data_IF_241807603841
#
_entry.id   IF_241807603841
#
_cell.length_a   1.000
_cell.length_b   1.000
_cell.length_c   1.000
_cell.angle_alpha   90.00
_cell.angle_beta   90.00
_cell.angle_gamma   90.00
#
_symmetry.space_group_name_H-M   'P 1'
#
loop_
_entity.id
_entity.type
_entity.pdbx_description
1 polymer ?
#
# COMPACT_ATOMS: atom_id res chain seq x y z
N UNK A 1 18.98 -119.12 1.20
CA UNK A 1 18.56 -119.99 -0.13
C UNK A 1 19.00 -121.24 0.30
N UNK A 2 20.29 -121.38 0.76
CA UNK A 2 21.33 -122.86 0.72
C UNK A 2 20.26 -123.48 2.08
N UNK A 3 20.13 -123.18 3.18
CA UNK A 3 19.52 -123.90 4.37
C UNK A 3 18.15 -124.46 4.15
N UNK A 4 17.37 -123.67 3.34
CA UNK A 4 16.09 -123.50 3.08
C UNK A 4 15.93 -124.97 1.51
N UNK A 5 16.90 -125.51 0.99
CA UNK A 5 17.09 -126.60 -0.36
C UNK A 5 17.75 -127.76 1.12
N UNK A 6 18.86 -127.24 1.80
CA UNK A 6 19.03 -128.67 2.77
C UNK A 6 17.95 -129.22 3.44
N UNK A 7 16.82 -128.66 3.88
CA UNK A 7 15.96 -128.78 4.45
C UNK A 7 15.09 -129.51 3.80
N UNK A 8 14.61 -129.31 2.34
CA UNK A 8 13.73 -129.60 1.34
C UNK A 8 14.69 -131.20 0.76
N UNK A 9 15.64 -131.27 0.60
CA UNK A 9 16.16 -132.52 0.65
C UNK A 9 16.69 -132.98 1.65
N UNK A 10 16.62 -132.95 3.23
CA UNK A 10 16.30 -133.64 4.27
C UNK A 10 15.14 -134.45 4.30
N UNK A 11 14.14 -133.37 4.27
CA UNK A 11 12.83 -134.00 4.38
C UNK A 11 12.11 -134.64 3.50
N UNK A 12 12.64 -134.66 1.94
CA UNK A 12 12.83 -136.08 1.21
C UNK A 12 13.47 -137.42 1.12
N UNK A 13 14.27 -137.47 2.25
CA UNK A 13 15.22 -138.32 2.57
C UNK A 13 14.04 -139.12 3.56
N UNK A 14 13.92 -138.16 4.86
CA UNK A 14 12.96 -138.32 6.29
C UNK A 14 11.73 -139.49 5.49
N UNK A 15 11.47 -138.79 4.01
CA UNK A 15 9.80 -139.14 3.46
C UNK A 15 10.61 -140.52 2.63
N UNK A 16 11.21 -141.20 2.35
CA UNK A 16 12.08 -142.02 2.03
C UNK A 16 12.39 -143.45 2.46
N UNK A 17 12.89 -142.51 3.80
CA UNK A 17 13.49 -143.85 4.70
C UNK A 17 12.32 -143.94 5.63
N UNK A 18 10.98 -143.83 5.70
CA UNK A 18 10.05 -144.20 6.07
C UNK A 18 8.88 -144.95 5.53
N UNK A 19 9.03 -144.60 4.00
CA UNK A 19 8.39 -145.84 2.57
C UNK A 19 9.27 -147.24 3.06
N UNK A 20 10.36 -147.03 3.74
CA UNK A 20 11.65 -149.04 3.34
C UNK A 20 11.06 -149.21 4.90
N UNK A 21 11.05 -150.55 4.91
CA UNK A 21 10.47 -151.71 5.57
C UNK A 21 11.04 -151.20 7.15
N UNK A 22 10.52 -151.75 8.39
CA UNK A 22 10.58 -151.07 9.52
C UNK A 22 11.80 -151.27 10.68
N UNK A 23 13.08 -151.90 10.46
CA UNK A 23 13.98 -152.69 11.35
C UNK A 23 15.26 -151.99 11.54
N UNK A 24 15.70 -151.81 10.41
CA UNK A 24 17.00 -151.20 10.19
C UNK A 24 17.70 -149.66 9.85
N UNK A 25 16.47 -148.44 9.83
CA UNK A 25 16.92 -147.07 9.82
C UNK A 25 16.56 -146.22 10.63
N UNK A 26 16.27 -146.80 12.10
CA UNK A 26 16.21 -145.82 13.17
C UNK A 26 17.01 -144.77 13.10
N UNK A 27 18.32 -145.01 13.67
CA UNK A 27 19.33 -144.26 13.66
C UNK A 27 19.86 -143.17 12.59
N UNK A 28 19.85 -143.91 10.87
CA UNK A 28 19.60 -142.71 9.84
C UNK A 28 18.35 -141.84 9.60
N UNK A 29 17.25 -142.13 10.42
CA UNK A 29 16.41 -141.14 10.39
C UNK A 29 16.30 -140.27 11.48
N UNK A 30 17.07 -140.67 12.59
CA UNK A 30 17.16 -139.62 14.00
C UNK A 30 18.77 -138.38 13.36
N UNK A 31 19.11 -139.41 12.53
CA UNK A 31 20.21 -137.85 12.26
C UNK A 31 19.57 -137.10 11.04
N UNK A 32 18.65 -137.59 9.86
CA UNK A 32 18.20 -136.73 9.41
C UNK A 32 17.10 -135.97 9.85
N UNK A 33 16.72 -136.46 10.78
CA UNK A 33 16.07 -135.24 11.50
C UNK A 33 16.42 -134.31 12.76
N UNK A 34 17.50 -134.45 12.80
CA UNK A 34 18.97 -133.83 13.57
C UNK A 34 19.05 -132.44 12.42
N UNK A 35 19.73 -133.60 11.45
CA UNK A 35 20.11 -132.59 10.34
C UNK A 35 19.00 -131.23 9.92
N UNK A 36 17.77 -131.84 9.54
CA UNK A 36 16.80 -130.99 8.93
C UNK A 36 16.32 -129.98 10.18
N UNK A 37 16.55 -130.56 12.03
CA UNK A 37 16.04 -129.35 12.97
C UNK A 37 17.20 -128.26 12.80
N UNK A 38 18.18 -128.62 12.78
CA UNK A 38 19.48 -127.71 12.41
C UNK A 38 19.43 -127.05 11.25
N UNK A 39 18.92 -127.60 10.33
CA UNK A 39 18.73 -126.61 8.88
C UNK A 39 17.29 -125.52 9.46
N UNK A 40 16.40 -126.22 9.95
CA UNK A 40 15.18 -125.29 10.42
C UNK A 40 15.52 -123.78 11.11
N UNK A 41 16.41 -124.46 12.37
CA UNK A 41 17.25 -123.69 13.69
C UNK A 41 17.98 -122.20 12.37
N UNK A 42 18.59 -122.61 11.52
CA UNK A 42 19.44 -122.00 10.47
C UNK A 42 18.93 -120.85 9.91
N UNK A 43 18.05 -121.16 9.47
CA UNK A 43 16.63 -120.62 8.85
C UNK A 43 16.06 -119.41 9.61
N UNK A 44 15.48 -120.09 10.66
CA UNK A 44 14.90 -119.13 11.77
C UNK A 44 15.68 -118.24 12.35
N UNK A 45 16.53 -118.18 12.31
CA UNK A 45 17.96 -117.39 13.00
C UNK A 45 18.15 -116.28 11.29
N UNK A 46 18.17 -116.49 10.40
CA UNK A 46 18.76 -115.49 9.30
C UNK A 46 17.40 -114.76 9.01
N UNK A 47 16.42 -115.44 8.88
CA UNK A 47 15.02 -114.89 9.04
C UNK A 47 14.57 -113.50 10.29
N UNK A 48 14.88 -114.36 11.55
CA UNK A 48 15.21 -113.47 12.61
C UNK A 48 16.04 -111.83 12.31
N UNK A 49 17.20 -112.79 11.20
CA UNK A 49 18.28 -111.34 11.43
C UNK A 49 17.89 -110.68 10.12
N UNK A 50 17.44 -110.99 8.96
CA UNK A 50 17.13 -109.91 7.97
C UNK A 50 15.54 -108.90 8.76
N UNK A 51 14.87 -109.83 9.61
CA UNK A 51 13.58 -108.99 10.16
C UNK A 51 13.82 -107.65 10.69
N UNK A 52 15.02 -108.34 11.87
CA UNK A 52 15.96 -107.48 12.54
C UNK A 52 16.86 -106.13 11.87
N UNK A 53 17.42 -106.63 10.49
CA UNK A 53 18.02 -105.53 9.83
C UNK A 53 16.61 -104.99 9.03
N UNK A 54 15.93 -105.07 8.46
CA UNK A 54 14.36 -104.39 7.99
C UNK A 54 14.07 -103.82 8.96
N UNK A 55 13.65 -104.30 10.37
CA UNK A 55 13.57 -102.61 11.37
C UNK A 55 14.43 -101.59 11.69
N UNK A 56 15.49 -102.33 11.86
CA UNK A 56 16.50 -101.43 11.72
C UNK A 56 16.60 -100.43 10.87
N UNK A 57 16.59 -100.42 9.45
CA UNK A 57 16.12 -99.74 8.43
C UNK A 57 15.04 -98.72 8.47
N UNK A 58 13.90 -99.36 8.81
CA UNK A 58 12.65 -98.50 8.94
C UNK A 58 12.74 -97.54 10.03
N UNK A 59 13.53 -98.28 10.82
CA UNK A 59 13.55 -96.90 11.90
C UNK A 59 14.81 -95.92 11.38
N UNK A 60 15.37 -95.94 10.87
CA UNK A 60 16.88 -94.96 10.37
C UNK A 60 15.97 -94.25 9.33
N UNK A 61 15.17 -94.80 8.51
CA UNK A 61 14.30 -94.15 7.44
C UNK A 61 13.46 -93.27 8.43
N UNK A 62 12.95 -93.57 8.88
CA UNK A 62 11.93 -92.98 9.95
C UNK A 62 12.30 -91.96 10.70
N UNK A 63 13.84 -91.97 11.21
CA UNK A 63 14.31 -90.95 11.75
C UNK A 63 14.89 -89.66 11.14
N UNK A 64 15.47 -90.41 10.04
CA UNK A 64 15.51 -89.49 8.57
C UNK A 64 14.62 -88.18 7.93
N UNK A 65 13.90 -89.07 7.93
CA UNK A 65 12.36 -88.76 7.82
C UNK A 65 11.74 -87.64 8.66
N UNK A 66 11.88 -88.05 9.79
CA UNK A 66 11.65 -86.98 10.90
C UNK A 66 12.69 -85.69 10.77
N UNK A 67 13.23 -85.52 10.76
CA UNK A 67 14.32 -84.66 10.64
C UNK A 67 14.15 -83.63 9.17
N UNK A 68 13.98 -84.65 7.98
CA UNK A 68 13.64 -83.96 6.73
C UNK A 68 11.99 -83.01 7.11
N UNK A 69 11.13 -84.03 7.75
CA UNK A 69 10.41 -82.71 7.92
C UNK A 69 10.14 -81.93 8.95
N UNK A 70 11.46 -81.64 9.81
CA UNK A 70 11.35 -80.51 10.66
C UNK A 70 11.97 -79.19 10.17
N UNK A 71 13.00 -80.36 9.30
CA UNK A 71 13.74 -78.82 8.04
C UNK A 71 12.77 -78.55 6.91
N UNK A 72 12.11 -78.69 6.85
CA UNK A 72 10.47 -78.89 5.36
C UNK A 72 9.88 -77.26 6.58
N UNK A 73 9.61 -77.70 7.49
CA UNK A 73 9.04 -76.77 8.53
C UNK A 73 9.39 -75.77 8.73
N UNK A 74 10.72 -75.72 9.07
CA UNK A 74 11.55 -74.51 9.14
C UNK A 74 11.87 -73.60 8.16
N UNK A 75 12.13 -74.16 6.86
CA UNK A 75 11.93 -73.88 5.47
C UNK A 75 10.48 -73.10 5.01
N UNK A 76 9.01 -73.80 5.50
CA UNK A 76 8.27 -73.33 5.38
C UNK A 76 7.79 -71.89 5.93
N UNK A 77 8.22 -71.68 7.30
CA UNK A 77 7.95 -70.30 8.56
C UNK A 77 9.29 -69.59 7.37
N UNK A 78 9.98 -69.89 6.98
CA UNK A 78 11.09 -68.65 6.94
C UNK A 78 10.46 -68.14 5.13
N UNK A 79 9.79 -69.05 4.30
CA UNK A 79 9.27 -68.60 2.98
C UNK A 79 7.42 -67.78 3.56
N UNK A 80 7.38 -68.11 4.30
CA UNK A 80 6.22 -66.98 5.20
C UNK A 80 6.88 -65.62 5.94
N UNK A 81 7.74 -65.48 6.47
CA UNK A 81 8.48 -64.55 6.83
C UNK A 81 9.09 -63.70 5.74
N UNK A 82 9.44 -64.34 4.43
CA UNK A 82 9.97 -63.83 3.33
C UNK A 82 8.95 -63.03 3.14
N UNK A 83 7.73 -63.76 2.67
CA UNK A 83 6.69 -63.06 1.69
C UNK A 83 6.13 -62.25 2.97
N UNK A 84 5.81 -62.02 4.10
CA UNK A 84 5.28 -61.07 4.94
C UNK A 84 5.88 -59.79 4.78
N UNK A 85 7.34 -59.85 4.87
CA UNK A 85 8.35 -58.94 4.87
C UNK A 85 7.95 -58.57 3.41
N UNK A 86 8.37 -58.97 2.24
CA UNK A 86 8.08 -58.49 1.13
C UNK A 86 6.61 -57.56 0.65
N UNK A 87 5.72 -58.44 1.36
CA UNK A 87 4.26 -57.61 1.45
C UNK A 87 5.01 -56.21 2.30
N UNK A 88 5.23 -56.44 3.25
CA UNK A 88 4.92 -54.88 4.47
C UNK A 88 6.41 -53.96 3.62
N UNK A 89 7.40 -54.52 2.67
CA UNK A 89 8.28 -53.32 1.76
C UNK A 89 7.53 -52.81 0.73
N UNK A 90 6.77 -53.80 -0.06
CA UNK A 90 5.51 -52.77 -0.87
C UNK A 90 4.52 -52.17 -0.12
N UNK A 91 4.14 -52.54 0.88
CA UNK A 91 3.16 -50.75 1.15
C UNK A 91 3.59 -50.01 1.95
N UNK A 92 5.24 -50.39 2.06
CA UNK A 92 5.73 -49.07 2.70
C UNK A 92 6.48 -48.43 1.78
N UNK A 93 6.94 -49.09 0.58
CA UNK A 93 7.53 -48.34 -0.82
C UNK A 93 6.45 -47.96 -1.93
N UNK A 94 5.47 -48.32 -1.68
CA UNK A 94 4.02 -47.50 -2.21
C UNK A 94 3.61 -46.00 -2.28
N UNK A 95 4.45 -45.13 -0.84
CA UNK A 95 4.19 -44.07 -0.82
C UNK A 95 3.91 -43.12 -1.57
N UNK A 96 2.71 -42.36 -1.48
CA UNK A 96 2.63 -41.06 -2.74
C UNK A 96 2.13 -39.88 -2.20
N UNK A 97 2.86 -38.91 -2.62
CA UNK A 97 1.93 -37.63 -2.05
C UNK A 97 1.08 -36.93 -2.85
N UNK A 98 0.61 -36.33 -2.08
CA UNK A 98 -0.90 -36.06 -2.47
C UNK A 98 -0.54 -34.78 -3.73
N UNK A 99 0.72 -34.29 -3.65
CA UNK A 99 1.18 -33.39 -5.00
C UNK A 99 2.42 -34.14 -5.65
N UNK A 100 2.30 -34.32 -6.95
CA UNK A 100 3.35 -35.03 -7.46
C UNK A 100 4.30 -33.64 -7.87
N UNK A 101 5.66 -34.00 -8.30
CA UNK A 101 6.70 -32.97 -7.71
C UNK A 101 6.88 -32.63 -9.52
N UNK A 102 6.08 -32.48 -10.29
CA UNK A 102 5.05 -32.00 -11.43
C UNK A 102 4.32 -31.15 -11.57
N UNK A 103 3.60 -31.40 -10.39
CA UNK A 103 2.38 -30.11 -9.93
C UNK A 103 2.89 -28.85 -9.12
N UNK A 104 3.44 -29.62 -8.72
CA UNK A 104 4.40 -28.13 -7.32
C UNK A 104 4.78 -27.25 -8.51
N UNK A 105 5.55 -27.50 -9.64
CA UNK A 105 6.16 -26.81 -10.30
C UNK A 105 7.33 -25.94 -10.35
N UNK A 106 8.34 -26.87 -9.53
CA UNK A 106 9.32 -26.02 -8.57
C UNK A 106 10.71 -25.05 -10.14
N UNK A 107 10.89 -24.39 -9.65
CA UNK A 107 11.55 -23.55 -10.13
C UNK A 107 13.47 -24.54 -10.35
N UNK A 108 13.97 -24.47 -11.90
CA UNK A 108 15.11 -25.66 -12.29
C UNK A 108 15.95 -25.24 -10.84
N UNK A 109 16.59 -26.39 -10.85
CA UNK A 109 17.83 -26.64 -10.16
C UNK A 109 18.77 -25.43 -10.32
N UNK A 110 18.87 -25.60 -11.94
CA UNK A 110 20.23 -24.57 -12.12
C UNK A 110 19.91 -22.81 -11.81
N UNK A 111 18.98 -22.34 -11.99
CA UNK A 111 17.93 -21.33 -11.09
C UNK A 111 18.25 -21.01 -10.24
N UNK A 112 17.64 -21.96 -9.01
CA UNK A 112 17.77 -21.95 -7.82
C UNK A 112 18.71 -21.80 -7.17
N UNK A 113 20.23 -22.63 -7.72
CA UNK A 113 21.37 -22.58 -7.11
C UNK A 113 22.48 -21.46 -7.64
N UNK A 114 21.67 -20.69 -8.80
CA UNK A 114 22.07 -19.62 -9.02
C UNK A 114 22.24 -18.38 -8.05
N UNK A 115 21.23 -18.23 -7.14
CA UNK A 115 21.11 -17.62 -5.92
C UNK A 115 21.90 -18.28 -4.64
N UNK A 116 22.88 -17.33 -4.54
CA UNK A 116 24.24 -17.38 -3.33
C UNK A 116 23.12 -17.57 -1.73
N UNK A 117 21.80 -17.19 -1.65
CA UNK A 117 21.65 -17.42 -0.46
C UNK A 117 20.25 -18.82 -0.38
N UNK A 118 19.97 -18.82 -1.85
CA UNK A 118 19.43 -20.47 -1.96
C UNK A 118 20.72 -21.82 -1.87
N UNK A 119 22.18 -21.40 -2.52
CA UNK A 119 22.79 -22.21 -2.47
C UNK A 119 23.18 -22.51 -1.27
N UNK A 120 23.41 -21.07 -0.28
CA UNK A 120 23.93 -21.74 1.04
C UNK A 120 22.72 -22.16 1.82
N UNK A 121 21.67 -22.03 1.74
CA UNK A 121 20.30 -22.43 2.45
C UNK A 121 20.54 -24.09 2.20
N UNK A 122 20.93 -24.67 0.40
CA UNK A 122 20.81 -26.52 0.59
C UNK A 122 22.19 -26.61 1.00
N UNK A 123 23.15 -26.27 0.90
CA UNK A 123 24.90 -26.52 1.83
C UNK A 123 24.33 -26.95 3.06
N UNK A 124 23.46 -25.98 4.12
CA UNK A 124 23.25 -26.51 5.10
C UNK A 124 23.01 -27.33 5.68
N UNK A 125 21.69 -28.33 5.34
CA UNK A 125 20.99 -29.11 4.84
C UNK A 125 22.04 -30.18 4.88
N UNK A 126 22.94 -30.32 4.83
CA UNK A 126 24.05 -31.60 5.02
C UNK A 126 24.39 -32.53 3.24
N UNK A 127 24.07 -31.49 2.45
CA UNK A 127 24.68 -31.23 0.55
C UNK A 127 24.10 -32.43 -0.04
N UNK A 128 22.62 -33.30 0.72
CA UNK A 128 22.10 -34.43 -0.42
C UNK A 128 20.93 -34.17 -1.09
N UNK A 129 21.00 -34.69 -2.18
CA UNK A 129 19.90 -34.42 -2.81
C UNK A 129 17.98 -33.97 -2.22
N UNK A 130 18.11 -34.84 -0.96
CA UNK A 130 16.83 -34.60 0.20
C UNK A 130 16.86 -33.02 0.04
N UNK A 131 17.61 -32.57 0.79
CA UNK A 131 17.92 -31.04 1.53
C UNK A 131 17.93 -30.59 0.36
N UNK A 132 18.68 -30.57 -0.56
CA UNK A 132 18.24 -29.63 -1.69
C UNK A 132 17.03 -29.02 -2.31
N UNK A 133 16.00 -30.61 -2.29
CA UNK A 133 14.78 -30.71 -2.48
C UNK A 133 13.93 -29.85 -1.20
N UNK A 134 14.47 -29.98 -0.29
CA UNK A 134 13.70 -29.41 0.78
C UNK A 134 13.86 -27.78 1.06
N UNK A 135 14.99 -27.39 0.37
CA UNK A 135 15.38 -26.31 0.49
C UNK A 135 14.53 -25.32 -1.48
N UNK A 136 14.33 -26.28 -2.37
CA UNK A 136 13.34 -25.57 -2.75
C UNK A 136 12.24 -25.05 -2.59
N UNK A 137 11.49 -26.80 -2.32
CA UNK A 137 9.83 -26.41 -1.67
C UNK A 137 9.97 -25.08 -0.43
N UNK A 138 10.55 -25.26 0.25
CA UNK A 138 10.82 -23.76 1.59
C UNK A 138 10.80 -22.44 0.74
N UNK A 139 11.55 -22.26 -0.13
CA UNK A 139 11.94 -21.12 -1.15
C UNK A 139 10.73 -21.08 -2.24
N UNK A 140 9.83 -22.02 -2.40
CA UNK A 140 8.65 -22.03 -3.14
C UNK A 140 7.59 -21.11 -2.46
N UNK A 141 7.88 -21.63 -1.26
CA UNK A 141 6.73 -21.83 -0.13
C UNK A 141 6.63 -19.96 -0.22
N UNK A 142 7.88 -19.53 0.66
CA UNK A 142 8.17 -18.45 1.00
C UNK A 142 7.93 -17.57 -0.22
N UNK A 143 8.43 -17.55 -1.61
CA UNK A 143 8.02 -17.11 -2.96
C UNK A 143 6.48 -17.20 -3.12
N UNK A 144 5.91 -17.81 -2.82
CA UNK A 144 4.30 -17.87 -3.30
C UNK A 144 3.27 -17.23 -2.09
N UNK A 145 4.13 -17.07 -0.96
CA UNK A 145 3.14 -16.28 0.34
C UNK A 145 3.48 -15.20 0.10
N UNK A 146 4.44 -14.38 -0.19
CA UNK A 146 5.13 -13.32 -0.55
C UNK A 146 4.49 -12.77 -1.61
N UNK A 147 4.20 -13.41 -2.88
CA UNK A 147 3.16 -12.89 -3.89
C UNK A 147 1.85 -13.18 -4.20
N UNK A 148 1.18 -14.07 -2.76
CA UNK A 148 -0.20 -14.18 -2.62
C UNK A 148 -0.46 -12.29 -1.62
N UNK A 149 0.46 -12.16 -0.84
CA UNK A 149 0.41 -11.48 -0.08
C UNK A 149 0.67 -9.65 -0.72
N UNK A 150 1.45 -9.49 -1.86
CA UNK A 150 1.91 -8.43 -3.07
C UNK A 150 0.18 -8.17 -3.57
N UNK A 151 -0.53 -9.63 -4.34
CA UNK A 151 -1.62 -9.34 -4.71
C UNK A 151 -2.71 -9.17 -4.19
N UNK A 152 -2.90 -9.12 -3.18
CA UNK A 152 -3.59 -8.94 -1.69
C UNK A 152 -3.89 -7.33 -2.05
N UNK A 153 -2.59 -6.85 -1.38
CA UNK A 153 -1.89 -5.28 -1.55
C UNK A 153 -2.87 -4.69 -2.76
N UNK A 154 -1.68 -5.10 -3.86
CA UNK A 154 -2.70 -4.64 -5.06
C UNK A 154 -3.96 -4.45 -5.15
N UNK A 155 -4.59 -5.93 -5.27
CA UNK A 155 -6.34 -5.99 -5.11
C UNK A 155 -6.91 -4.84 -4.38
N UNK A 156 -6.25 -4.84 -2.72
CA UNK A 156 -7.16 -3.55 -1.78
C UNK A 156 -6.44 -1.96 -2.23
N UNK A 157 -5.34 -1.79 -2.96
CA UNK A 157 -5.29 -0.55 -3.27
C UNK A 157 -6.03 -0.28 -4.43
N UNK A 158 -6.28 -1.43 -5.48
CA UNK A 158 -7.18 -0.87 -6.83
C UNK A 158 -8.74 -0.77 -6.07
N UNK A 159 -8.86 -1.51 -5.08
CA UNK A 159 -10.95 -1.04 -4.87
C UNK A 159 -10.23 0.46 -3.86
N UNK A 160 -9.26 0.84 -3.38
CA UNK A 160 -9.66 1.85 -3.14
C UNK A 160 -9.41 3.13 -3.94
N UNK A 161 -9.10 3.10 -5.18
CA UNK A 161 -9.11 3.97 -6.10
C UNK A 161 -10.04 4.19 -6.68
N UNK A 162 -10.43 2.84 -6.86
CA UNK A 162 -12.26 2.58 -7.61
C UNK A 162 -12.98 2.78 -7.23
N UNK A 163 -12.84 3.15 -5.48
CA UNK A 163 -14.15 3.87 -4.51
C UNK A 163 -13.80 5.74 -4.53
N UNK A 164 -12.41 5.53 -4.55
CA UNK A 164 -12.20 7.33 -4.22
C UNK A 164 -12.87 7.90 -5.95
N UNK A 165 -12.56 7.11 -7.33
CA UNK A 165 -12.87 7.89 -8.62
C UNK A 165 -14.78 7.20 -8.49
N UNK A 166 -15.33 6.48 -8.01
CA UNK A 166 -16.32 6.89 -8.33
C UNK A 166 -17.11 7.75 -6.82
N UNK A 167 -16.42 8.13 -6.03
CA UNK A 167 -16.97 9.22 -5.14
C UNK A 167 -16.87 9.97 -5.75
N UNK A 168 -15.33 10.73 -6.27
CA UNK A 168 -15.28 11.99 -7.05
C UNK A 168 -16.24 12.11 -8.57
N UNK A 169 -16.70 11.29 -9.09
CA UNK A 169 -17.58 11.08 -10.20
C UNK A 169 -19.03 11.79 -9.60
N UNK A 170 -19.80 10.58 -8.36
CA UNK A 170 -20.83 11.03 -7.69
C UNK A 170 -20.55 12.43 -7.23
N UNK A 171 -19.26 13.77 -6.70
CA UNK A 171 -19.44 14.70 -6.65
C UNK A 171 -19.51 15.56 -7.64
N UNK A 172 -19.30 15.42 -8.63
CA UNK A 172 -18.68 16.00 -10.10
C UNK A 172 -20.82 15.84 -10.65
N UNK A 173 -20.95 14.77 -11.01
CA UNK A 173 -22.20 14.61 -10.91
C UNK A 173 -23.28 15.30 -10.15
N UNK A 174 -23.30 15.49 -8.90
CA UNK A 174 -24.23 16.18 -7.86
C UNK A 174 -23.59 17.77 -8.19
N UNK A 175 -22.43 18.33 -8.38
CA UNK A 175 -21.88 19.47 -8.91
C UNK A 175 -23.10 19.87 -9.82
N UNK A 176 -22.44 19.14 -11.43
CA UNK A 176 -23.07 19.98 -12.27
C UNK A 176 -25.02 19.44 -11.95
N UNK A 177 -25.23 18.72 -11.03
CA UNK A 177 -26.88 19.19 -11.20
C UNK A 177 -27.19 20.20 -10.66
N UNK A 178 -26.83 20.75 -9.45
CA UNK A 178 -26.32 21.70 -8.59
C UNK A 178 -26.70 22.96 -9.85
N UNK A 179 -24.89 23.30 -10.49
CA UNK A 179 -25.14 24.37 -11.33
C UNK A 179 -26.11 24.46 -12.20
N UNK A 180 -26.96 23.24 -12.66
CA UNK A 180 -28.11 23.79 -13.53
C UNK A 180 -29.43 24.14 -12.39
N UNK A 181 -29.50 23.50 -11.38
CA UNK A 181 -30.45 24.40 -10.61
C UNK A 181 -29.85 25.90 -10.26
N UNK A 182 -29.00 26.41 -10.54
CA UNK A 182 -28.54 27.52 -9.96
C UNK A 182 -29.24 28.59 -11.51
N UNK A 183 -28.52 27.85 -12.86
CA UNK A 183 -28.57 28.32 -13.76
C UNK A 183 -30.21 28.49 -14.07
N UNK A 184 -31.12 27.34 -14.28
CA UNK A 184 -32.40 27.70 -14.08
C UNK A 184 -33.04 28.80 -12.68
N UNK A 185 -32.13 28.62 -11.68
CA UNK A 185 -32.69 29.93 -10.85
C UNK A 185 -32.34 31.09 -10.94
N UNK A 186 -31.42 31.36 -12.04
CA UNK A 186 -30.63 32.50 -12.00
C UNK A 186 -30.70 33.09 -13.62
N UNK A 187 -31.50 32.37 -14.32
CA UNK A 187 -32.27 33.36 -15.21
C UNK A 187 -33.31 33.96 -15.00
N UNK A 188 -34.28 34.28 -14.87
CA UNK A 188 -34.69 35.43 -14.51
C UNK A 188 -34.36 36.96 -14.11
N UNK A 189 -33.27 36.53 -13.38
CA UNK A 189 -31.94 37.87 -13.00
C UNK A 189 -31.28 37.56 -13.57
N UNK A 190 -30.82 37.21 -14.74
CA UNK A 190 -30.12 37.41 -16.28
C UNK A 190 -30.96 37.44 -16.98
N UNK A 191 -32.29 37.88 -17.05
CA UNK A 191 -33.15 38.42 -18.03
C UNK A 191 -33.67 39.87 -17.50
N UNK A 192 -33.90 40.22 -16.23
CA UNK A 192 -33.80 41.32 -15.66
C UNK A 192 -32.24 42.25 -16.13
N UNK A 193 -31.57 41.34 -15.62
CA UNK A 193 -30.05 42.53 -15.72
C UNK A 193 -29.15 42.55 -16.74
N UNK A 194 -29.63 41.93 -17.78
CA UNK A 194 -29.05 41.25 -18.80
C UNK A 194 -27.52 41.21 -19.17
N UNK A 195 -27.04 40.63 -20.17
CA UNK A 195 -25.46 40.31 -20.06
C UNK A 195 -25.07 41.89 -20.44
N UNK A 196 -24.57 42.89 -19.32
CA UNK A 196 -24.20 43.99 -19.17
C UNK A 196 -22.79 43.85 -18.97
N UNK A 197 -21.70 44.50 -20.02
CA UNK A 197 -20.93 44.23 -20.25
C UNK A 197 -19.92 44.05 -21.94
N UNK A 198 -21.12 43.90 -23.02
CA UNK A 198 -20.31 44.06 -24.03
C UNK A 198 -19.95 45.29 -24.85
N UNK A 199 -19.14 45.92 -23.84
CA UNK A 199 -18.29 47.21 -24.58
C UNK A 199 -17.36 47.35 -25.27
N UNK A 200 -17.43 47.40 -26.28
CA UNK A 200 -16.68 47.01 -27.95
C UNK A 200 -15.29 47.61 -27.33
N UNK A 201 -14.17 47.06 -27.60
CA UNK A 201 -13.12 47.37 -27.62
C UNK A 201 -11.71 46.56 -27.27
N UNK A 202 -11.50 45.21 -28.24
CA UNK A 202 -9.76 44.71 -27.55
C UNK A 202 -9.46 43.96 -26.62
N UNK A 203 -10.22 44.54 -25.55
CA UNK A 203 -9.57 43.88 -24.32
C UNK A 203 -9.97 42.19 -23.81
N UNK A 204 -10.72 41.85 -24.39
CA UNK A 204 -11.49 40.16 -24.42
C UNK A 204 -10.50 39.12 -24.09
N UNK A 205 -8.93 39.55 -25.06
CA UNK A 205 -7.72 38.25 -25.02
C UNK A 205 -6.53 38.67 -23.83
N UNK A 206 -6.47 39.72 -23.42
CA UNK A 206 -6.26 39.93 -22.14
C UNK A 206 -6.83 39.89 -21.14
N UNK A 207 -8.06 39.85 -21.02
CA UNK A 207 -9.10 39.15 -19.76
C UNK A 207 -9.10 37.87 -20.21
N UNK A 208 -9.25 37.10 -21.19
CA UNK A 208 -9.40 35.76 -21.07
C UNK A 208 -7.85 35.27 -20.58
N UNK A 209 -6.36 35.62 -20.94
CA UNK A 209 -5.45 35.12 -20.39
C UNK A 209 -5.48 35.70 -18.94
N UNK A 210 -5.79 36.84 -18.34
CA UNK A 210 -6.22 37.26 -16.67
C UNK A 210 -7.05 35.94 -16.13
N UNK A 211 -8.13 35.79 -17.09
CA UNK A 211 -8.84 34.95 -16.24
C UNK A 211 -8.61 33.08 -16.48
N UNK A 212 -7.70 32.96 -17.44
CA UNK A 212 -6.53 31.97 -17.26
C UNK A 212 -5.54 31.74 -16.01
N UNK A 213 -4.90 32.89 -15.93
CA UNK A 213 -4.23 32.53 -14.41
C UNK A 213 -5.03 33.23 -13.55
N UNK A 214 -6.26 33.47 -12.99
CA UNK A 214 -6.85 33.91 -11.94
C UNK A 214 -7.72 32.78 -11.80
N UNK A 215 -7.98 31.70 -12.24
CA UNK A 215 -7.77 30.25 -11.88
C UNK A 215 -7.30 29.62 -10.68
N UNK A 216 -6.02 30.06 -10.79
CA UNK A 216 -5.21 29.27 -10.02
C UNK A 216 -5.03 30.09 -8.98
N UNK A 217 -5.56 31.11 -8.77
CA UNK A 217 -5.56 32.35 -7.28
C UNK A 217 -6.19 31.15 -6.02
N UNK A 218 -5.82 31.33 -5.22
CA UNK A 218 -6.52 31.04 -3.75
C UNK A 218 -7.65 32.02 -3.66
N UNK A 219 -8.45 31.24 -3.12
CA UNK A 219 -10.15 31.56 -3.13
C UNK A 219 -9.93 33.15 -2.63
N UNK A 220 -9.61 33.82 -1.33
CA UNK A 220 -9.46 34.90 -0.77
C UNK A 220 -8.69 35.92 -2.13
N UNK A 221 -7.66 35.80 -2.58
CA UNK A 221 -7.05 36.57 -3.97
C UNK A 221 -7.93 36.38 -5.21
N UNK A 222 -8.89 35.41 -5.24
CA UNK A 222 -9.84 35.94 -6.42
C UNK A 222 -11.06 36.51 -6.33
N UNK A 223 -11.79 36.31 -4.76
CA UNK A 223 -12.75 37.53 -4.21
C UNK A 223 -11.96 38.34 -4.49
N UNK A 224 -10.81 39.29 -3.82
CA UNK A 224 -9.96 40.44 -4.35
C UNK A 224 -10.20 41.26 -5.61
N UNK A 225 -9.46 39.59 -7.23
CA UNK A 225 -9.53 39.83 -8.09
C UNK A 225 -11.05 40.30 -8.76
N UNK A 226 -12.31 39.75 -8.61
CA UNK A 226 -13.39 39.52 -8.74
C UNK A 226 -13.86 40.31 -8.15
N UNK A 227 -13.75 41.45 -7.24
CA UNK A 227 -14.71 42.37 -6.64
C UNK A 227 -13.54 43.95 -7.44
N UNK A 228 -12.30 43.76 -7.47
CA UNK A 228 -11.98 45.05 -8.30
C UNK A 228 -12.64 45.25 -9.62
N UNK A 229 -12.00 43.96 -10.30
CA UNK A 229 -12.60 43.84 -11.42
C UNK A 229 -13.98 44.00 -11.91
N UNK A 230 -15.00 44.01 -11.17
CA UNK A 230 -16.28 44.38 -11.13
C UNK A 230 -16.97 45.50 -11.01
N UNK A 231 -16.17 45.67 -9.74
CA UNK A 231 -16.10 47.15 -9.63
C UNK A 231 -15.91 48.18 -10.84
N UNK A 232 -14.58 47.95 -11.54
CA UNK A 232 -13.85 49.06 -12.18
C UNK A 232 -14.92 48.74 -13.63
N UNK A 233 -15.09 46.92 -13.85
CA UNK A 233 -16.08 47.60 -15.22
C UNK A 233 -17.45 48.24 -14.86
N UNK A 234 -18.02 47.95 -13.62
CA UNK A 234 -19.33 49.05 -13.37
C UNK A 234 -19.67 50.08 -13.00
N UNK A 235 -18.33 50.46 -12.83
CA UNK A 235 -18.48 51.75 -12.43
C UNK A 235 -17.55 52.72 -12.91
N UNK A 236 -16.91 52.30 -13.93
CA UNK A 236 -15.97 52.96 -14.88
C UNK A 236 -14.47 53.56 -14.19
N UNK A 237 -14.53 53.14 -12.94
CA UNK A 237 -12.92 53.50 -11.68
C UNK A 237 -12.10 53.31 -12.34
N UNK A 238 -11.24 54.60 -12.50
CA UNK A 238 -9.82 54.22 -12.68
C UNK A 238 -9.00 53.39 -11.97
N UNK A 239 -9.33 52.43 -12.34
CA UNK A 239 -8.46 51.14 -11.92
C UNK A 239 -7.97 50.31 -12.99
N UNK A 240 -6.81 49.99 -13.01
CA UNK A 240 -6.44 48.70 -13.43
C UNK A 240 -5.64 47.53 -12.67
N UNK A 241 -6.61 46.00 -13.24
CA UNK A 241 -5.98 44.85 -12.23
C UNK A 241 -5.33 43.48 -12.99
N UNK A 242 -4.48 43.28 -12.28
CA UNK A 242 -2.94 42.68 -13.15
C UNK A 242 -3.14 41.63 -12.20
N UNK A 243 -3.11 39.92 -12.66
CA UNK A 243 -2.48 38.86 -11.77
C UNK A 243 -0.68 38.76 -12.16
N UNK A 244 0.00 38.82 -11.18
CA UNK A 244 1.24 38.46 -11.40
C UNK A 244 1.69 37.84 -10.53
N UNK A 245 2.95 36.97 -11.29
CA UNK A 245 3.64 35.60 -10.68
C UNK A 245 3.53 34.66 -11.42
N UNK A 246 4.38 33.32 -11.04
CA UNK A 246 4.72 32.15 -11.71
C UNK A 246 3.76 31.30 -11.89
N UNK A 247 2.48 31.39 -13.24
CA UNK A 247 1.56 30.49 -13.12
C UNK A 247 1.93 29.21 -13.14
N UNK A 248 3.42 28.23 -13.72
CA UNK A 248 3.95 27.35 -13.65
C UNK A 248 4.00 26.60 -12.15
N UNK A 249 4.31 27.39 -11.34
CA UNK A 249 4.08 26.87 -9.49
C UNK A 249 3.18 26.96 -8.79
N UNK A 250 1.70 28.12 -9.34
CA UNK A 250 0.94 27.95 -8.46
C UNK A 250 -0.16 26.62 -9.19
N UNK A 251 -0.07 25.66 -10.47
CA UNK A 251 -0.23 24.71 -11.16
C UNK A 251 0.27 23.59 -10.05
N UNK A 252 1.47 23.42 -9.64
CA UNK A 252 2.10 22.48 -8.80
C UNK A 252 1.82 22.51 -7.57
N UNK A 253 1.40 23.51 -7.32
CA UNK A 253 1.05 23.99 -5.61
C UNK A 253 -0.20 23.21 -5.59
N UNK A 254 -1.36 23.68 -6.60
CA UNK A 254 -2.47 23.52 -6.78
C UNK A 254 -3.04 21.60 -7.05
N UNK A 255 -1.77 21.03 -8.04
CA UNK A 255 -1.87 20.03 -8.09
C UNK A 255 -1.70 18.70 -6.74
N UNK A 256 -0.29 19.81 -6.04
CA UNK A 256 -0.01 19.03 -5.09
C UNK A 256 -0.53 19.47 -3.53
N UNK A 257 -1.47 20.20 -3.78
CA UNK A 257 -3.04 19.93 -2.22
C UNK A 257 -4.08 19.14 -3.03
N UNK A 258 -3.71 17.81 -2.43
CA UNK A 258 -5.23 17.12 -2.80
C UNK A 258 -6.40 17.40 -1.11
N UNK A 259 -5.94 18.03 -0.25
CA UNK A 259 -6.47 18.41 0.75
C UNK A 259 -7.49 19.58 1.08
N UNK A 260 -7.29 20.40 0.28
CA UNK A 260 -7.78 21.87 0.50
C UNK A 260 -9.27 22.30 -0.22
N UNK A 261 -10.19 21.16 0.33
CA UNK A 261 -11.83 21.46 0.36
C UNK A 261 -12.53 20.18 0.70
N UNK A 262 -12.81 19.40 1.28
CA UNK A 262 -13.89 18.46 1.47
C UNK A 262 -13.87 17.63 2.55
N UNK A 263 -14.11 18.20 3.36
CA UNK A 263 -14.04 17.35 4.86
C UNK A 263 -14.73 16.18 4.73
N UNK A 264 -14.34 14.88 5.61
CA UNK A 264 -14.82 13.94 6.07
C UNK A 264 -13.81 12.46 5.73
N UNK A 265 -13.27 12.18 6.80
CA UNK A 265 -12.36 10.89 7.34
C UNK A 265 -11.86 11.02 8.27
N UNK A 266 -12.39 10.68 9.59
CA UNK A 266 -11.78 9.89 11.07
C UNK A 266 -10.38 9.13 10.94
N UNK A 267 -9.54 9.54 11.82
CA UNK A 267 -9.43 8.32 12.22
C UNK A 267 -8.08 6.94 11.78
N UNK A 268 -7.04 7.75 11.78
CA UNK A 268 -5.70 6.31 11.77
C UNK A 268 -5.36 6.15 13.16
N UNK A 269 -5.68 4.56 13.69
CA UNK A 269 -5.54 4.49 14.44
C UNK A 269 -4.22 3.64 14.53
N UNK A 270 -3.40 4.02 15.54
CA UNK A 270 -2.05 3.44 15.49
C UNK A 270 -2.21 1.75 15.62
N UNK A 271 -1.55 1.06 14.67
CA UNK A 271 -0.69 -0.22 14.72
C UNK A 271 0.48 -0.19 15.60
N UNK A 272 0.58 -0.32 16.90
CA UNK A 272 1.36 -1.18 17.54
C UNK A 272 1.91 -2.40 17.51
N UNK A 273 3.42 -2.52 16.80
CA UNK A 273 3.98 -3.62 17.32
C UNK A 273 5.91 -3.28 17.82
N UNK A 274 6.17 -3.35 18.65
CA UNK A 274 7.70 -3.28 19.24
C UNK A 274 8.64 -3.82 18.65
N UNK A 275 9.64 -3.39 18.90
CA UNK A 275 11.16 -4.37 18.72
C UNK A 275 12.32 -2.87 18.20
N UNK A 276 12.46 -2.21 19.12
CA UNK A 276 14.28 -1.80 19.88
C UNK A 276 14.48 -0.35 19.35
N UNK A 277 14.73 0.35 20.46
CA UNK A 277 15.81 1.55 20.13
C UNK A 277 17.39 1.42 20.02
N UNK A 278 17.86 2.80 19.67
CA UNK A 278 17.88 3.38 18.09
C UNK A 278 18.68 3.77 17.88
N UNK A 279 18.79 3.92 16.71
CA UNK A 279 20.15 4.25 16.17
C UNK A 279 20.07 6.15 15.34
N UNK A 280 20.48 6.93 16.09
CA UNK A 280 20.85 8.50 15.57
C UNK A 280 21.82 8.09 14.86
N UNK A 281 21.00 8.53 13.63
CA UNK A 281 21.80 9.24 12.46
C UNK A 281 21.75 11.24 12.05
N UNK A 282 22.91 11.47 12.73
CA UNK A 282 22.54 12.84 12.24
C UNK A 282 22.42 13.03 11.18
N UNK A 283 21.61 14.06 10.25
CA UNK A 283 22.03 14.22 9.51
C UNK A 283 22.39 15.81 9.87
N UNK A 284 23.39 16.33 9.70
CA UNK A 284 24.09 17.68 10.56
C UNK A 284 23.62 18.63 8.70
N UNK A 285 23.19 19.83 9.16
CA UNK A 285 23.50 21.03 8.59
C UNK A 285 23.12 21.45 7.22
N UNK A 286 22.01 21.76 7.18
CA UNK A 286 21.95 22.93 6.28
C UNK A 286 20.99 23.65 6.86
N UNK A 287 21.46 25.05 7.21
CA UNK A 287 20.79 26.35 8.27
C UNK A 287 20.32 27.21 6.94
N UNK A 288 19.18 26.84 7.11
CA UNK A 288 17.86 28.17 7.06
C UNK A 288 17.04 28.24 7.65
N UNK A 289 16.74 29.13 8.82
CA UNK A 289 15.97 29.25 10.05
C UNK A 289 14.48 29.67 9.66
N UNK A 290 13.43 28.83 9.99
CA UNK A 290 12.60 29.86 10.71
C UNK A 290 11.27 30.57 9.57
N UNK A 291 9.83 29.84 10.24
CA UNK A 291 8.83 30.87 9.84
C UNK A 291 7.78 30.39 8.04
N UNK A 292 7.67 29.09 7.79
CA UNK A 292 6.35 28.91 7.15
C UNK A 292 5.05 29.45 7.37
N UNK A 293 5.26 30.55 8.33
CA UNK A 293 4.12 31.34 8.80
C UNK A 293 4.08 32.52 7.33
N UNK A 294 5.43 32.72 7.21
CA UNK A 294 5.17 33.92 5.93
C UNK A 294 5.77 33.67 4.91
N UNK A 295 5.41 32.11 4.39
CA UNK A 295 5.26 31.50 3.01
C UNK A 295 4.24 32.25 2.00
N UNK A 296 4.24 33.08 1.29
CA UNK A 296 3.70 33.86 0.46
C UNK A 296 3.21 32.34 -0.78
N UNK A 297 2.05 32.74 -1.44
CA UNK A 297 1.80 32.16 -2.59
C UNK A 297 2.33 32.69 -4.06
N UNK A 298 2.65 31.80 -5.13
CA UNK A 298 3.71 32.29 -5.94
C UNK A 298 2.47 33.31 -6.80
N UNK A 299 1.52 33.76 -7.02
CA UNK A 299 0.19 34.39 -7.47
C UNK A 299 -0.08 35.36 -6.67
N UNK A 300 0.04 36.51 -7.17
CA UNK A 300 0.00 37.98 -6.29
C UNK A 300 -1.23 39.13 -7.46
N UNK A 301 -2.14 39.58 -6.45
CA UNK A 301 -3.27 40.28 -7.34
C UNK A 301 -2.68 42.09 -6.97
N UNK A 302 -2.17 42.61 -8.69
CA UNK A 302 -1.69 43.98 -8.36
C UNK A 302 -3.03 44.65 -8.95
N UNK A 303 -3.45 46.02 -7.94
CA UNK A 303 -4.40 46.83 -8.14
C UNK A 303 -3.74 48.44 -8.46
N UNK A 304 -3.24 48.57 -9.66
CA UNK A 304 -2.90 49.50 -10.56
C UNK A 304 -4.34 50.95 -10.03
N UNK A 305 -3.87 52.26 -9.51
CA UNK A 305 -4.51 53.02 -9.01
C UNK A 305 -4.42 54.43 -10.62
N UNK A 306 -4.98 55.03 -11.11
CA UNK A 306 -4.86 55.41 -11.92
C UNK A 306 -5.45 57.23 -11.92
N UNK A 307 -4.39 58.26 -12.16
CA UNK A 307 -5.15 59.76 -12.40
C UNK A 307 -6.28 59.89 -13.29
N UNK A 308 -7.31 60.45 -12.77
CA UNK A 308 -8.86 60.73 -13.71
C UNK A 308 -8.09 61.34 -15.42
N UNK A 309 -7.14 62.02 -15.05
CA UNK A 309 -6.59 62.91 -16.27
C UNK A 309 -5.12 62.07 -17.21
N UNK A 310 -5.14 60.73 -16.92
CA UNK A 310 -4.10 59.59 -17.38
C UNK A 310 -5.25 58.65 -18.08
N UNK A 311 -6.88 58.41 -17.64
CA UNK A 311 -8.03 57.57 -17.91
C UNK A 311 -8.45 58.36 -19.23
N UNK A 312 -8.59 59.77 -19.60
CA UNK A 312 -8.69 59.86 -20.65
C UNK A 312 -7.32 59.93 -21.55
N UNK A 313 -6.75 60.39 -21.19
CA UNK A 313 -5.12 60.23 -22.18
C UNK A 313 -5.18 58.25 -22.63
N UNK A 314 -5.52 57.53 -21.44
CA UNK A 314 -4.71 56.20 -22.22
C UNK A 314 -6.52 55.89 -22.92
N UNK A 315 -7.50 56.18 -23.39
CA UNK A 315 -8.53 55.84 -24.16
C UNK A 315 -8.04 56.76 -25.36
N UNK A 316 -7.55 57.47 -25.33
CA UNK A 316 -7.38 58.31 -26.68
C UNK A 316 -5.94 57.73 -27.32
N UNK A 317 -5.17 57.53 -26.30
CA UNK A 317 -3.91 56.98 -26.65
C UNK A 317 -4.17 55.39 -27.72
N UNK A 318 -5.32 54.62 -27.23
CA UNK A 318 -5.87 53.82 -27.82
C UNK A 318 -6.31 53.56 -28.95
N UNK A 319 -6.08 54.84 -29.65
CA UNK A 319 -6.19 55.39 -31.30
C UNK A 319 -4.44 55.62 -31.89
N UNK A 320 -3.69 55.77 -31.16
CA UNK A 320 -2.36 56.01 -31.47
C UNK A 320 -1.56 55.15 -30.95
N UNK A 321 -0.97 54.18 -31.62
CA UNK A 321 -0.08 53.03 -31.01
C UNK A 321 0.79 53.84 -30.43
N UNK A 322 1.18 53.95 -29.37
CA UNK A 322 2.46 54.73 -28.64
C UNK A 322 2.46 53.93 -27.19
N UNK A 323 3.51 53.17 -26.76
CA UNK A 323 3.08 52.59 -26.12
C UNK A 323 4.09 52.63 -25.06
N UNK A 324 3.65 53.94 -23.90
CA UNK A 324 4.02 54.14 -23.02
C UNK A 324 3.00 54.91 -21.97
N UNK A 325 3.03 53.57 -20.86
CA UNK A 325 1.67 54.04 -19.82
C UNK A 325 2.37 55.02 -18.76
N UNK A 326 1.81 56.18 -18.61
CA UNK A 326 2.39 56.76 -17.77
C UNK A 326 2.34 55.64 -16.15
N UNK A 327 2.78 56.70 -15.43
CA UNK A 327 3.13 55.91 -14.00
C UNK A 327 1.83 56.09 -13.32
N UNK A 328 1.47 54.73 -12.52
CA UNK A 328 0.34 54.78 -11.98
C UNK A 328 0.61 55.97 -10.80
N UNK A 329 -0.42 56.16 -10.32
CA UNK A 329 -0.39 57.15 -9.11
C UNK A 329 -0.20 56.36 -7.55
N UNK A 330 -0.59 55.28 -7.44
CA UNK A 330 -0.65 54.03 -6.56
C UNK A 330 -0.75 52.66 -7.31
N UNK A 331 0.59 51.65 -6.88
CA UNK A 331 -0.06 50.51 -7.14
C UNK A 331 -0.08 50.08 -5.81
N UNK A 332 -1.02 49.30 -5.68
CA UNK A 332 -1.47 47.80 -4.42
C UNK A 332 -1.02 46.31 -4.90
N UNK A 333 0.22 45.45 -4.19
CA UNK A 333 -0.31 44.25 -4.55
C UNK A 333 -0.68 43.69 -3.26
N UNK A 334 -1.55 42.44 -3.74
CA UNK A 334 -2.49 41.61 -2.60
C UNK A 334 -1.50 40.63 -2.83
N UNK A 335 -1.02 39.84 -1.17
CA UNK A 335 -0.33 38.55 -1.37
C UNK A 335 -0.97 37.85 -0.39
N UNK A 336 -1.03 36.28 -0.52
CA UNK A 336 -1.74 35.16 0.00
C UNK A 336 -0.48 34.83 0.64
N UNK A 337 -0.50 34.53 2.45
CA UNK A 337 0.38 34.06 3.13
C UNK A 337 -0.33 32.62 3.45
N UNK A 338 0.11 30.98 2.57
CA UNK A 338 -0.64 30.26 2.73
C UNK A 338 -1.06 29.54 4.18
N UNK A 339 -0.01 29.85 5.25
CA UNK A 339 -0.53 29.19 6.28
C UNK A 339 -1.14 29.60 7.34
N UNK A 340 -1.38 30.82 7.13
CA UNK A 340 -1.82 31.47 8.45
C UNK A 340 -3.11 32.04 6.92
N UNK A 341 -3.63 31.97 6.04
CA UNK A 341 -4.81 32.37 5.23
C UNK A 341 -4.88 33.72 4.89
N UNK A 342 -4.08 34.34 5.43
CA UNK A 342 -4.35 35.65 5.43
C UNK A 342 -3.92 36.18 4.46
N UNK A 343 -4.61 37.58 3.91
CA UNK A 343 -3.96 38.56 2.77
C UNK A 343 -3.60 39.63 3.43
N UNK A 344 -2.19 40.30 2.91
CA UNK A 344 -1.80 40.63 2.87
C UNK A 344 -1.72 42.18 2.04
N UNK A 345 -1.55 43.32 2.11
CA UNK A 345 -1.39 44.55 1.18
C UNK A 345 -0.14 44.89 1.26
N UNK A 346 0.75 45.53 0.20
CA UNK A 346 2.21 46.72 0.13
C UNK A 346 2.19 46.97 -0.92
N UNK A 347 2.49 48.99 -1.10
CA UNK A 347 2.98 48.80 -2.04
C UNK A 347 3.80 48.77 -3.17
N UNK A 348 3.54 48.84 -3.96
CA UNK A 348 4.65 48.54 -5.66
C UNK A 348 5.06 50.10 -5.85
N UNK A 349 6.01 50.62 -5.36
CA UNK A 349 6.65 52.16 -6.14
C UNK A 349 7.93 51.60 -7.03
N UNK A 350 7.37 51.70 -8.15
CA UNK A 350 8.97 52.00 -9.13
C UNK A 350 9.60 53.33 -8.26
N UNK A 351 11.18 52.32 -8.48
CA UNK A 351 12.28 52.86 -8.01
C UNK A 351 12.08 54.64 -6.95
N UNK A 352 12.45 53.73 -5.77
CA UNK A 352 12.95 54.10 -4.63
C UNK A 352 12.31 53.69 -3.38
N UNK A 353 13.80 53.25 -2.33
CA UNK A 353 13.64 52.55 -0.86
C UNK A 353 12.92 53.71 -0.56
N UNK A 354 12.71 54.72 -0.56
CA UNK A 354 12.38 56.00 0.05
C UNK A 354 10.56 56.42 0.14
N UNK A 355 10.49 56.00 -1.12
CA UNK A 355 8.59 56.92 -1.71
C UNK A 355 8.01 55.45 -1.49
N UNK A 356 8.79 54.50 -1.48
CA UNK A 356 8.13 52.74 -0.69
C UNK A 356 7.35 53.27 0.63
N UNK A 357 8.60 53.50 1.57
CA UNK A 357 8.12 53.40 3.30
C UNK A 357 7.22 54.51 3.62
N UNK A 358 6.81 55.95 2.73
CA UNK A 358 5.72 56.79 2.68
C UNK A 358 4.93 56.24 2.40
N UNK A 359 4.64 55.48 1.49
CA UNK A 359 3.53 54.81 0.58
C UNK A 359 2.83 53.32 1.28
N UNK A 360 3.83 53.11 2.23
CA UNK A 360 3.42 51.66 3.04
C UNK A 360 2.50 52.34 4.28
N UNK A 361 3.13 54.02 4.81
CA UNK A 361 2.40 54.40 5.80
C UNK A 361 0.98 55.24 5.07
N UNK A 362 0.70 55.22 4.13
CA UNK A 362 -0.64 55.76 3.45
C UNK A 362 -1.32 54.68 3.70
N UNK A 363 -0.90 53.06 3.75
CA UNK A 363 -2.04 52.43 3.55
C UNK A 363 -2.34 51.74 5.04
N UNK A 364 -1.54 51.74 6.34
CA UNK A 364 -1.50 51.93 7.62
C UNK A 364 -2.34 53.01 7.96
N UNK A 365 -2.70 54.32 7.53
CA UNK A 365 -3.72 55.03 8.16
C UNK A 365 -5.22 55.01 7.37
N UNK A 366 -5.64 54.28 6.31
CA UNK A 366 -6.39 54.70 5.79
C UNK A 366 -8.01 53.94 6.49
N UNK A 367 -7.83 53.34 8.07
CA UNK A 367 -8.35 52.55 8.77
C UNK A 367 -7.95 52.89 10.00
N UNK A 368 -8.79 53.76 11.19
CA UNK A 368 -7.93 54.11 12.22
C UNK A 368 -8.16 52.57 13.32
N UNK A 369 -6.94 52.52 13.59
CA UNK A 369 -5.86 51.34 14.39
C UNK A 369 -6.08 50.41 13.52
N UNK A 370 -5.54 49.97 12.32
CA UNK A 370 -5.33 49.32 11.44
C UNK A 370 -3.59 49.46 10.73
N UNK A 371 -2.71 49.12 11.74
CA UNK A 371 -1.51 49.16 11.59
C UNK A 371 -0.52 48.09 10.51
N UNK A 372 -1.62 46.85 10.48
CA UNK A 372 -1.21 45.99 9.74
C UNK A 372 0.14 45.10 10.38
N UNK A 373 0.35 45.05 11.80
CA UNK A 373 1.03 44.17 12.59
C UNK A 373 0.45 42.76 12.85
N UNK A 374 -0.65 41.95 12.49
CA UNK A 374 -0.79 41.06 12.48
C UNK A 374 -1.69 40.87 14.00
N UNK A 375 -1.39 41.74 14.93
CA UNK A 375 -2.40 41.70 16.33
C UNK A 375 -3.47 41.34 16.15
N UNK A 376 -4.32 40.82 16.82
CA UNK A 376 -5.71 40.21 17.01
C UNK A 376 -6.05 39.26 16.34
N UNK A 377 -5.37 38.67 15.40
CA UNK A 377 -4.90 37.27 14.68
C UNK A 377 -4.86 35.95 15.42
N UNK A 378 -6.43 35.45 15.99
CA UNK A 378 -6.36 34.29 16.73
C UNK A 378 -5.44 33.17 16.20
N UNK A 379 -5.61 33.12 14.70
CA UNK A 379 -4.87 32.36 13.73
C UNK A 379 -3.14 32.38 13.89
N UNK A 380 -2.80 33.40 13.73
CA UNK A 380 -1.19 34.26 13.84
C UNK A 380 -0.87 33.74 15.73
N UNK A 381 -1.75 34.05 16.41
CA UNK A 381 -1.23 33.67 17.82
C UNK A 381 -1.54 32.06 18.30
N UNK A 382 -2.61 31.01 17.52
CA UNK A 382 -2.13 29.76 17.78
C UNK A 382 -1.10 29.31 16.82
N UNK A 383 -0.50 29.98 15.68
CA UNK A 383 0.34 29.11 14.68
C UNK A 383 1.86 29.89 14.74
N UNK A 384 2.16 30.94 15.35
CA UNK A 384 3.33 32.00 15.82
C UNK A 384 3.63 31.65 16.99
N UNK A 385 2.47 31.87 18.51
CA UNK A 385 2.71 32.01 19.18
C UNK A 385 1.64 33.24 19.57
N UNK A 386 1.81 34.30 20.75
CA UNK A 386 1.49 35.32 21.22
C UNK A 386 2.79 36.27 20.60
N UNK A 387 2.58 37.38 19.76
CA UNK A 387 3.49 38.21 18.86
C UNK A 387 4.77 39.21 19.90
N UNK A 388 5.34 40.04 19.16
CA UNK A 388 5.24 40.29 17.94
C UNK A 388 5.76 39.88 16.82
N UNK A 389 4.87 39.95 15.93
CA UNK A 389 5.21 39.58 14.29
C UNK A 389 5.95 40.33 13.41
N UNK A 390 6.33 40.06 12.25
CA UNK A 390 7.63 40.75 11.52
C UNK A 390 6.98 40.79 10.53
N UNK A 391 5.59 41.77 10.42
CA UNK A 391 4.64 41.74 8.96
C UNK A 391 5.57 43.20 8.57
N UNK A 392 5.84 43.67 6.83
CA UNK A 392 6.31 44.37 6.95
C UNK A 392 7.76 45.00 6.90
N UNK A 393 8.32 43.63 6.68
CA UNK A 393 10.06 43.05 6.90
C UNK A 393 10.37 42.80 5.60
N UNK A 394 11.54 42.75 5.66
CA UNK A 394 12.38 42.49 3.67
C UNK A 394 12.14 40.95 3.70
N UNK A 395 11.23 40.08 4.72
CA UNK A 395 10.68 38.72 4.71
C UNK A 395 9.46 38.51 4.46
N UNK A 396 8.54 39.61 5.17
CA UNK A 396 7.34 39.31 4.65
C UNK A 396 6.98 40.75 4.52
N UNK A 397 6.76 41.43 3.13
CA UNK A 397 6.89 42.85 2.95
C UNK A 397 4.74 43.51 2.89
N UNK A 398 4.37 42.10 2.59
CA UNK A 398 2.92 42.73 2.53
C UNK A 398 2.55 42.45 4.41
N UNK A 399 1.70 43.83 4.29
CA UNK A 399 0.98 43.62 5.79
C UNK A 399 -0.81 42.91 5.85
N UNK A 400 -0.50 42.03 6.85
CA UNK A 400 -2.25 41.57 6.97
C UNK A 400 -3.26 42.90 7.58
N UNK A 401 -3.38 43.74 6.57
CA UNK A 401 -4.46 44.72 7.44
C UNK A 401 -6.23 44.27 7.26
N UNK A 402 -6.92 45.07 8.07
CA UNK A 402 -8.06 44.16 8.52
C UNK A 402 -9.08 44.22 6.67
N UNK A 403 -8.81 45.90 6.85
CA UNK A 403 -9.36 45.84 5.64
C UNK A 403 -9.43 45.26 4.17
N UNK A 404 -8.54 44.61 4.22
CA UNK A 404 -7.45 43.49 3.40
C UNK A 404 -8.32 42.07 3.35
N UNK A 405 -8.44 41.83 4.68
CA UNK A 405 -9.60 40.30 4.85
C UNK A 405 -10.75 40.94 4.45
N UNK A 406 -11.22 41.97 4.92
CA UNK A 406 -12.80 42.04 4.36
C UNK A 406 -12.66 42.02 2.97
N UNK A 407 -12.03 42.97 2.23
CA UNK A 407 -11.99 42.66 1.15
C UNK A 407 -11.73 41.43 -0.04
N UNK A 408 -11.19 40.30 0.55
CA UNK A 408 -11.07 39.10 0.16
C UNK A 408 -11.87 38.09 0.58
N UNK A 409 -13.31 38.86 1.55
CA UNK A 409 -14.16 38.08 2.31
C UNK A 409 -14.29 37.29 3.16
N UNK A 410 -13.28 37.55 4.07
CA UNK A 410 -12.83 37.30 4.96
C UNK A 410 -13.31 37.65 5.97
N UNK A 411 -14.50 37.75 6.70
CA UNK A 411 -15.31 37.87 7.94
C UNK A 411 -14.67 38.13 9.32
N UNK A 412 -13.16 38.65 9.40
CA UNK A 412 -12.75 38.81 10.88
C UNK A 412 -13.40 39.18 11.80
N UNK A 413 -13.80 38.06 12.59
CA UNK A 413 -14.91 38.58 13.81
C UNK A 413 -14.09 39.35 14.84
N UNK A 414 -14.06 40.70 15.30
CA UNK A 414 -13.64 41.16 16.45
C UNK A 414 -14.09 39.75 17.90
N UNK A 415 -13.58 39.76 18.85
CA UNK A 415 -13.56 39.33 19.98
C UNK A 415 -14.46 40.20 20.62
N UNK A 416 -16.07 39.70 20.97
CA UNK A 416 -17.03 40.19 21.44
C UNK A 416 -16.91 40.59 22.70
N UNK A 417 -16.96 41.57 23.31
CA UNK A 417 -16.81 41.68 24.78
C UNK A 417 -18.02 41.23 25.65
N UNK A 418 -17.53 41.12 26.44
CA UNK A 418 -18.76 39.80 27.17
C UNK A 418 -19.70 41.20 27.66
N UNK A 419 -21.07 40.27 27.29
CA UNK A 419 -22.61 41.07 27.93
C UNK A 419 -22.51 42.69 27.15
N UNK A 420 -22.71 42.92 26.28
CA UNK A 420 -22.63 44.32 25.77
C UNK A 420 -24.74 44.70 26.13
N UNK A 421 -24.61 45.83 26.80
CA UNK A 421 -25.71 46.67 27.33
C UNK A 421 -26.60 47.05 25.55
N UNK A 422 -27.87 47.16 25.89
CA UNK A 422 -28.70 47.13 24.76
C UNK A 422 -28.03 48.72 24.15
N UNK A 423 -27.51 49.66 24.25
CA UNK A 423 -26.69 51.04 23.88
C UNK A 423 -25.69 50.28 23.14
N UNK A 424 -24.63 49.53 23.54
CA UNK A 424 -23.55 48.56 23.24
C UNK A 424 -23.90 47.96 21.94
N UNK A 425 -25.48 47.52 22.34
CA UNK A 425 -25.77 46.82 20.97
C UNK A 425 -26.06 47.49 19.76
N UNK A 426 -26.81 48.92 19.99
CA UNK A 426 -27.29 49.36 18.64
C UNK A 426 -26.29 49.81 17.98
N UNK A 427 -24.94 50.41 19.10
CA UNK A 427 -23.83 51.20 18.34
C UNK A 427 -23.05 50.15 17.88
N UNK A 428 -22.98 49.15 18.69
CA UNK A 428 -22.42 47.62 17.43
C UNK A 428 -22.80 47.38 16.29
N UNK A 429 -24.14 47.61 15.82
CA UNK A 429 -25.18 47.24 14.64
C UNK A 429 -24.35 48.63 13.64
N UNK A 430 -24.93 49.45 14.65
CA UNK A 430 -24.61 51.34 14.02
C UNK A 430 -23.27 51.06 13.05
N UNK A 431 -21.93 50.35 13.84
CA UNK A 431 -20.71 50.37 13.50
C UNK A 431 -20.13 48.60 12.56
N UNK A 432 -20.80 48.43 12.24
CA UNK A 432 -20.73 47.26 11.39
C UNK A 432 -21.78 47.75 10.23
N UNK A 433 -22.70 48.46 10.05
CA UNK A 433 -23.08 48.78 9.24
C UNK A 433 -22.23 50.47 7.94
N UNK A 434 -21.81 50.96 9.43
CA UNK A 434 -20.57 51.65 8.91
C UNK A 434 -19.35 50.84 8.08
N UNK A 435 -18.72 50.02 8.62
CA UNK A 435 -17.86 49.13 8.56
C UNK A 435 -17.98 48.11 7.45
N UNK A 436 -19.33 48.11 7.00
CA UNK A 436 -20.10 47.31 5.59
C UNK A 436 -19.88 48.11 4.62
N UNK A 437 -20.39 49.39 4.43
CA UNK A 437 -20.01 50.23 3.65
C UNK A 437 -18.33 50.94 2.83
N UNK A 438 -17.64 51.16 4.40
CA UNK A 438 -15.86 50.91 4.21
C UNK A 438 -15.34 49.82 3.34
N UNK A 439 -15.92 48.98 3.46
CA UNK A 439 -15.48 47.51 3.11
C UNK A 439 -15.89 47.73 1.44
N UNK A 440 -16.99 48.48 1.19
CA UNK A 440 -16.99 48.80 -0.52
C UNK A 440 -15.95 49.10 -1.15
N UNK A 441 -15.59 48.29 -2.27
CA UNK A 441 -13.89 49.10 -2.76
C UNK A 441 -14.26 49.90 -3.21
N UNK A 442 -15.25 50.82 -3.94
CA UNK A 442 -15.71 52.21 -4.05
C UNK A 442 -15.16 53.16 -2.95
N UNK A 443 -15.25 53.12 -1.80
CA UNK A 443 -14.98 53.86 -0.53
C UNK A 443 -13.54 53.37 0.05
N UNK A 444 -12.80 52.77 -0.74
CA UNK A 444 -11.55 52.07 -0.16
C UNK A 444 -10.80 53.13 -1.70
N UNK A 445 -11.14 52.65 -2.83
CA UNK A 445 -10.68 53.57 -3.81
C UNK A 445 -10.50 55.25 -3.77
N UNK A 446 -11.64 55.25 -3.02
CA UNK A 446 -11.92 57.16 -2.76
C UNK A 446 -10.90 57.30 -1.59
N UNK A 447 -10.57 56.78 -0.55
CA UNK A 447 -9.98 56.96 0.70
C UNK A 447 -8.59 56.74 0.18
N UNK A 448 -8.24 55.82 -0.84
CA UNK A 448 -6.84 55.66 -1.12
C UNK A 448 -6.15 56.82 -2.00
N UNK A 449 -7.18 57.14 -2.93
CA UNK A 449 -6.98 58.83 -3.41
C UNK A 449 -6.65 59.95 -3.00
N UNK A 450 -7.85 59.94 -1.74
CA UNK A 450 -7.64 61.16 -0.70
C UNK A 450 -6.11 61.10 0.03
N UNK A 451 -5.91 59.87 0.36
CA UNK A 451 -4.88 59.34 1.12
C UNK A 451 -3.51 60.00 0.43
N UNK A 452 -3.47 59.35 -0.80
CA UNK A 452 -2.25 59.33 -1.92
C UNK A 452 -2.33 61.27 -2.08
N UNK A 453 -3.04 61.69 -2.34
CA UNK A 453 -3.43 63.51 -2.15
C UNK A 453 -2.72 64.00 -1.40
N UNK A 454 -3.68 63.40 -0.25
CA UNK A 454 -2.90 64.11 1.63
C UNK A 454 -1.14 63.70 1.74
N UNK A 455 -0.61 62.87 1.16
CA UNK A 455 0.31 62.34 1.72
C UNK A 455 1.51 63.08 0.90
N UNK A 456 1.04 63.64 -0.75
CA UNK A 456 1.67 64.44 -1.70
C UNK A 456 1.35 65.83 -0.77
N UNK A 457 0.50 66.22 -0.26
CA UNK A 457 0.12 67.68 0.23
C UNK A 457 1.10 67.53 1.34
N UNK A 458 1.62 66.71 2.16
CA UNK A 458 2.69 66.99 3.00
C UNK A 458 3.99 66.54 2.81
N UNK A 459 4.18 66.38 1.82
CA UNK A 459 5.75 66.14 0.70
C UNK A 459 5.76 67.94 0.53
#
# INVERSE_FOLDING_TARGET
MEAAEVLKEMVERIVELKGSKPQADASALQDACRAGTMALLRLRASYRDEALGSEAVRERAAAAKSQLDRSVLLLANAVYERQFYEKEISSCTSFRSAHSDGEIALIPEAEFLSDAANAAAAAKGGGGAHALMLARLSHELASRKRLTGALRRAEGERAQEAARAAQQKGRLEALQAALRGLEQAGRPLAAALGPRGGGAGGGEALRAAQRGAARLLPLPLWVVYSQFAAAADAFALPVGVRVEGSAEEAERLSAADPGGGGGGAKGAERGDAAGGPPAKRRKEGSAAPENGVYQVHPLSVVVSLLNPQQQQQQQQQQQQQQQQQPPPLLEVRFQHYAAPGLVGACCCGADARAAAAADEDVLAALFPGDAGDGEGYEVLAQLAGPGPYEFGSAAARARPYRWAQDLAGADVIASLPPAPSQEQRAAALGALATYRRQGRVQALIERLQKAREAAAALK
#
